data_IF_164163010574
#
_entry.id   IF_164163010574
#
_cell.length_a   1.000
_cell.length_b   1.000
_cell.length_c   1.000
_cell.angle_alpha   90.00
_cell.angle_beta   90.00
_cell.angle_gamma   90.00
#
_symmetry.space_group_name_H-M   'P 1'
#
loop_
_entity.id
_entity.type
_entity.pdbx_description
1 polymer ?
#
# COMPACT_ATOMS: atom_id res chain seq x y z
N UNK A 1 21.54 2.92 -5.09
CA UNK A 1 20.33 1.66 -5.32
C UNK A 1 19.14 1.92 -6.61
N UNK A 2 18.79 1.35 -6.90
CA UNK A 2 18.04 1.34 -8.29
C UNK A 2 16.69 2.02 -8.19
N UNK A 3 15.71 2.46 -8.86
CA UNK A 3 14.44 2.86 -8.60
C UNK A 3 13.82 1.31 -8.79
N UNK A 4 13.88 0.20 -7.59
CA UNK A 4 13.50 -0.88 -7.64
C UNK A 4 12.88 -1.01 -5.72
N UNK A 5 12.21 -1.87 -5.82
CA UNK A 5 11.55 -2.16 -4.30
C UNK A 5 12.10 -3.57 -4.32
N UNK A 6 13.30 -3.33 -2.74
CA UNK A 6 13.19 -4.69 -1.96
C UNK A 6 12.57 -5.61 -1.97
N UNK A 7 12.23 -6.65 -1.97
CA UNK A 7 11.20 -7.59 -1.98
C UNK A 7 11.53 -8.24 -0.78
N UNK A 8 10.64 -8.38 -0.03
CA UNK A 8 10.24 -9.01 1.34
C UNK A 8 9.30 -10.25 1.79
N UNK A 9 9.50 -11.09 2.13
CA UNK A 9 8.64 -12.86 2.18
C UNK A 9 8.95 -13.00 3.54
N UNK A 10 7.97 -13.79 4.24
CA UNK A 10 7.55 -14.32 5.55
C UNK A 10 8.71 -15.94 5.53
N UNK A 11 8.66 -16.37 4.52
CA UNK A 11 9.28 -17.47 3.76
C UNK A 11 11.09 -17.25 3.29
N UNK A 12 11.26 -15.97 3.31
CA UNK A 12 12.67 -15.57 2.90
C UNK A 12 13.66 -16.37 4.75
N UNK A 13 15.23 -16.44 4.33
CA UNK A 13 15.43 -17.25 5.55
C UNK A 13 15.77 -16.10 6.76
N UNK A 14 15.70 -16.67 8.04
CA UNK A 14 15.95 -15.29 8.78
C UNK A 14 14.47 -14.71 8.94
N UNK A 15 13.54 -14.56 8.15
CA UNK A 15 12.56 -13.51 8.41
C UNK A 15 11.64 -13.91 9.64
N UNK A 16 11.25 -12.27 10.20
CA UNK A 16 10.80 -12.55 11.89
C UNK A 16 9.46 -12.98 11.16
N UNK A 17 9.02 -13.83 12.64
CA UNK A 17 7.69 -14.24 12.93
C UNK A 17 6.67 -12.77 12.66
N UNK A 18 5.55 -12.86 11.91
CA UNK A 18 4.45 -11.74 12.24
C UNK A 18 3.57 -12.82 13.26
N UNK A 19 2.92 -12.22 14.44
CA UNK A 19 1.88 -13.22 15.11
C UNK A 19 0.99 -11.65 15.38
N UNK A 20 0.14 -12.38 16.84
CA UNK A 20 -0.97 -11.30 17.58
C UNK A 20 -0.39 -10.60 18.08
N UNK A 21 0.36 -10.93 18.92
CA UNK A 21 1.52 -10.39 19.95
C UNK A 21 1.65 -8.52 19.56
N UNK A 22 1.71 -7.72 21.08
CA UNK A 22 2.14 -6.56 20.47
C UNK A 22 3.29 -6.38 19.86
N UNK A 23 3.87 -5.01 19.64
CA UNK A 23 4.89 -4.70 18.92
C UNK A 23 5.41 -6.05 17.67
N UNK A 24 4.80 -6.97 17.48
CA UNK A 24 4.75 -8.19 16.59
C UNK A 24 5.34 -7.66 15.01
N UNK A 25 4.35 -6.62 14.39
CA UNK A 25 4.65 -5.72 13.16
C UNK A 25 5.50 -5.04 13.38
N UNK A 26 5.74 -4.51 14.72
CA UNK A 26 7.19 -3.61 14.39
C UNK A 26 8.40 -4.02 14.56
N UNK A 27 8.53 -5.38 15.19
CA UNK A 27 9.83 -6.41 14.70
C UNK A 27 10.05 -6.16 13.27
N UNK A 28 9.06 -6.81 12.73
CA UNK A 28 9.09 -7.14 11.22
C UNK A 28 9.05 -5.74 10.49
N UNK A 29 8.95 -5.12 10.41
CA UNK A 29 8.56 -3.32 9.87
C UNK A 29 9.90 -3.15 10.51
N UNK A 30 10.56 -2.98 11.61
CA UNK A 30 12.63 -3.21 11.63
C UNK A 30 13.08 -3.44 10.97
N UNK A 31 13.00 -5.25 10.73
CA UNK A 31 13.64 -5.81 9.92
C UNK A 31 13.68 -5.62 8.46
N UNK A 32 12.68 -4.76 7.75
CA UNK A 32 12.46 -4.36 6.37
C UNK A 32 12.79 -3.09 6.29
N UNK A 33 12.68 -2.36 7.49
CA UNK A 33 13.04 -0.57 6.89
C UNK A 33 14.20 -0.35 7.55
N UNK A 34 14.57 -0.83 8.45
CA UNK A 34 16.23 -0.28 9.30
C UNK A 34 17.02 -1.43 9.53
N UNK A 35 16.79 -2.67 10.09
CA UNK A 35 18.01 -3.20 10.06
C UNK A 35 18.61 -4.58 9.24
N UNK A 36 17.46 -4.83 8.56
CA UNK A 36 17.03 -6.08 7.53
C UNK A 36 17.18 -7.65 8.36
N UNK A 37 17.47 -8.56 7.66
CA UNK A 37 17.55 -9.78 8.18
C UNK A 37 18.42 -11.01 7.17
N UNK A 38 18.79 -11.59 7.39
CA UNK A 38 19.82 -12.93 7.08
C UNK A 38 20.31 -12.19 5.91
N UNK A 39 20.36 -12.47 4.54
CA UNK A 39 21.13 -11.64 3.33
C UNK A 39 20.08 -10.72 3.23
N UNK A 40 19.08 -10.39 3.08
CA UNK A 40 17.81 -9.14 2.56
C UNK A 40 18.69 -7.65 3.39
N UNK A 41 18.88 -6.88 2.81
CA UNK A 41 19.35 -5.52 3.09
C UNK A 41 17.85 -4.87 3.43
N UNK A 42 18.39 -4.03 4.29
CA UNK A 42 16.62 -3.28 4.91
C UNK A 42 16.61 -2.28 3.79
N UNK A 43 15.27 -1.28 3.78
CA UNK A 43 15.01 -0.27 3.30
C UNK A 43 15.64 0.98 3.71
N UNK A 44 16.28 0.87 4.00
CA UNK A 44 17.33 2.48 5.08
C UNK A 44 16.31 3.18 5.58
N UNK A 45 15.12 3.11 6.03
CA UNK A 45 14.16 4.20 7.13
C UNK A 45 14.77 4.13 8.36
N UNK A 46 14.88 5.03 8.60
CA UNK A 46 15.45 5.09 10.17
C UNK A 46 13.79 4.82 11.16
N UNK A 47 14.26 4.53 12.29
CA UNK A 47 13.61 4.46 13.67
C UNK A 47 13.52 6.05 14.11
N UNK A 48 12.89 6.97 13.98
CA UNK A 48 12.88 8.82 14.42
C UNK A 48 12.41 8.36 15.84
N UNK A 49 11.38 7.27 16.34
CA UNK A 49 11.01 7.29 17.36
C UNK A 49 10.12 6.13 17.91
N UNK A 50 10.21 5.94 19.29
CA UNK A 50 9.54 5.05 19.90
C UNK A 50 9.46 4.59 20.87
N UNK A 51 8.08 4.14 21.76
CA UNK A 51 8.02 4.08 23.26
C UNK A 51 8.45 2.86 23.68
N UNK A 52 9.15 2.21 22.69
CA UNK A 52 9.90 0.76 23.22
C UNK A 52 9.18 -0.52 22.83
N UNK A 53 7.81 -0.30 23.20
CA UNK A 53 7.09 -1.56 23.06
C UNK A 53 6.13 -2.03 21.96
N UNK A 54 5.54 -1.07 21.90
CA UNK A 54 4.02 -0.74 20.77
C UNK A 54 4.04 0.20 20.17
N UNK A 55 4.87 1.20 20.08
CA UNK A 55 4.79 2.59 18.82
C UNK A 55 6.28 2.33 18.40
N UNK A 56 5.92 2.75 16.90
CA UNK A 56 7.17 3.16 16.64
C UNK A 56 6.89 4.02 15.39
N UNK A 57 7.78 5.12 15.19
CA UNK A 57 7.77 6.41 13.98
C UNK A 57 8.78 6.04 13.35
N UNK A 58 8.54 5.93 11.83
CA UNK A 58 9.30 5.18 10.94
C UNK A 58 9.68 6.53 9.91
N UNK A 59 10.62 7.00 9.38
CA UNK A 59 10.86 7.93 8.62
C UNK A 59 11.65 7.30 7.35
N UNK A 60 11.06 7.90 6.40
CA UNK A 60 11.90 7.59 4.83
C UNK A 60 13.28 8.44 4.31
N UNK A 61 14.38 7.49 4.04
CA UNK A 61 15.84 8.38 3.96
C UNK A 61 15.47 9.38 2.65
N UNK A 62 14.62 9.72 1.71
CA UNK A 62 14.60 10.15 0.60
C UNK A 62 13.18 10.97 0.05
N UNK A 63 12.86 11.24 -0.41
CA UNK A 63 11.26 12.02 -0.93
C UNK A 63 11.24 13.03 -0.38
N UNK A 64 9.58 13.70 0.56
CA UNK A 64 9.10 14.34 1.77
C UNK A 64 9.33 14.20 2.91
N UNK A 65 9.87 12.67 2.95
CA UNK A 65 10.15 12.22 4.38
C UNK A 65 9.31 12.46 5.62
N UNK A 66 7.97 12.76 5.40
CA UNK A 66 7.16 12.24 6.35
C UNK A 66 7.32 11.09 7.41
N UNK A 67 6.69 10.93 8.22
CA UNK A 67 6.76 10.55 9.04
C UNK A 67 5.52 9.18 9.48
N UNK A 68 5.97 7.94 9.40
CA UNK A 68 4.95 7.17 9.49
C UNK A 68 5.03 6.24 11.12
N UNK A 69 3.66 6.98 11.35
CA UNK A 69 3.67 6.56 13.10
C UNK A 69 2.89 4.88 12.72
N UNK A 70 3.35 3.64 13.25
CA UNK A 70 2.55 2.40 14.12
C UNK A 70 2.68 2.46 15.65
N UNK A 71 1.20 2.20 15.25
CA UNK A 71 0.79 1.97 16.99
C UNK A 71 -0.30 -0.03 17.08
N UNK A 72 1.13 -0.39 17.43
CA UNK A 72 0.47 -1.94 17.89
C UNK A 72 0.66 -2.61 18.61
N UNK A 73 -0.79 -2.22 19.25
CA UNK A 73 -0.98 -2.23 20.75
C UNK A 73 -2.12 -2.80 20.88
N UNK A 74 -3.34 -2.72 19.85
CA UNK A 74 -4.37 -3.23 19.92
C UNK A 74 -4.72 -5.03 19.97
N UNK A 75 -5.24 -5.38 21.53
CA UNK A 75 -5.48 -6.53 21.53
C UNK A 75 -6.46 -7.14 21.15
N UNK A 76 -6.90 -8.27 20.81
CA UNK A 76 -7.95 -9.30 21.23
C UNK A 76 -9.08 -8.76 20.72
N UNK A 77 -9.39 -8.42 19.40
CA UNK A 77 -10.73 -8.52 18.58
C UNK A 77 -10.81 -9.44 18.09
N UNK A 78 -12.21 -9.76 17.41
CA UNK A 78 -12.21 -10.68 16.04
C UNK A 78 -11.19 -9.96 14.53
N UNK A 79 -10.95 -8.45 14.71
CA UNK A 79 -9.94 -8.04 13.51
C UNK A 79 -8.25 -7.39 14.26
N UNK A 80 -7.35 -8.45 13.81
CA UNK A 80 -6.06 -7.54 14.38
C UNK A 80 -5.38 -6.57 13.26
N UNK A 81 -4.81 -5.76 13.55
CA UNK A 81 -4.43 -4.44 13.16
C UNK A 81 -3.25 -3.59 13.43
N UNK A 82 -2.57 -3.35 13.52
CA UNK A 82 -1.85 -1.66 13.91
C UNK A 82 -2.30 -1.10 13.21
N UNK A 83 -2.41 0.11 13.67
CA UNK A 83 -2.92 1.91 13.44
C UNK A 83 -1.40 2.59 12.09
N UNK A 84 -1.95 2.68 11.12
CA UNK A 84 -1.12 3.61 10.23
C UNK A 84 -1.27 5.22 10.14
N UNK A 85 -0.42 5.94 10.70
CA UNK A 85 -0.49 6.67 11.25
C UNK A 85 0.25 7.95 10.15
N UNK A 86 0.35 9.16 9.52
CA UNK A 86 1.34 9.71 8.53
C UNK A 86 1.49 10.97 9.29
N UNK A 87 2.91 11.39 9.51
CA UNK A 87 2.76 13.03 9.73
C UNK A 87 3.49 13.18 9.15
N UNK A 88 3.26 15.47 8.73
CA UNK A 88 4.30 15.87 8.05
C UNK A 88 5.14 16.43 9.15
N UNK A 89 5.38 16.44 10.55
CA UNK A 89 6.68 17.08 11.37
C UNK A 89 6.02 16.05 12.84
N UNK A 90 7.26 15.30 13.27
CA UNK A 90 7.25 15.13 14.58
C UNK A 90 8.29 15.13 15.75
N UNK A 91 8.52 15.18 16.86
CA UNK A 91 9.55 15.62 17.98
C UNK A 91 9.60 14.39 18.42
N UNK A 92 8.35 13.80 19.27
CA UNK A 92 8.61 12.42 20.09
C UNK A 92 6.74 11.53 19.54
N UNK A 93 7.63 10.27 19.68
CA UNK A 93 6.24 8.99 19.17
C UNK A 93 5.03 10.32 19.47
N UNK A 94 4.78 10.81 20.53
CA UNK A 94 3.32 11.24 20.60
C UNK A 94 3.08 12.53 20.78
N UNK A 95 3.91 13.19 20.09
CA UNK A 95 3.80 14.69 19.73
C UNK A 95 4.47 14.78 17.94
N UNK A 96 3.54 14.92 16.86
CA UNK A 96 3.19 15.45 15.58
C UNK A 96 2.17 16.41 15.04
N UNK A 97 2.19 17.27 14.39
CA UNK A 97 2.06 17.80 13.43
C UNK A 97 1.51 17.11 11.65
N UNK A 98 0.11 18.40 11.56
CA UNK A 98 0.04 17.85 10.13
C UNK A 98 -0.50 16.21 9.72
N UNK A 99 -0.80 15.47 10.86
CA UNK A 99 -1.60 14.20 10.77
C UNK A 99 -2.62 13.85 9.45
N UNK A 100 -1.88 12.95 9.23
CA UNK A 100 -2.64 12.07 7.80
C UNK A 100 -3.51 10.76 7.95
N UNK A 101 -4.45 9.78 7.85
CA UNK A 101 -4.74 8.65 7.82
C UNK A 101 -5.50 8.67 9.53
N UNK A 102 -6.33 7.94 9.48
CA UNK A 102 -7.74 7.64 10.12
C UNK A 102 -6.81 6.74 11.07
N UNK A 103 -6.80 7.38 12.88
CA UNK A 103 -7.13 5.90 13.52
C UNK A 103 -8.18 5.01 13.74
N UNK A 104 -7.70 3.80 13.89
CA UNK A 104 -8.46 2.14 13.15
C UNK A 104 -8.43 1.94 11.69
N UNK A 105 -7.27 2.87 11.04
CA UNK A 105 -6.89 2.01 9.98
C UNK A 105 -5.35 1.87 9.43
N UNK A 106 -4.58 0.69 9.13
CA UNK A 106 -3.43 0.68 9.06
C UNK A 106 -2.90 -0.67 8.56
N UNK A 107 -2.03 -1.15 8.67
CA UNK A 107 -1.55 -2.83 8.72
C UNK A 107 -2.20 -3.97 8.97
N UNK A 108 -2.76 -4.67 8.50
CA UNK A 108 -3.77 -6.09 8.72
C UNK A 108 -2.70 -6.65 9.84
N UNK A 109 -3.16 -7.34 10.51
CA UNK A 109 -2.17 -8.45 11.67
C UNK A 109 -3.16 -9.64 11.47
N UNK A 110 -2.88 -10.66 11.27
CA UNK A 110 -2.79 -12.34 11.26
C UNK A 110 -3.89 -12.84 12.59
N UNK A 111 -5.06 -12.80 12.53
CA UNK A 111 -5.97 -13.50 13.64
C UNK A 111 -5.30 -14.93 14.59
N UNK A 112 -4.33 -15.49 13.63
CA UNK A 112 -4.10 -16.59 14.79
C UNK A 112 -2.40 -16.94 14.24
N UNK A 113 -1.53 -17.39 15.07
CA UNK A 113 -0.33 -17.72 14.94
C UNK A 113 0.70 -17.04 14.14
N UNK A 114 1.64 -17.33 13.03
CA UNK A 114 2.60 -16.98 12.29
C UNK A 114 1.86 -16.74 11.39
N UNK A 115 1.65 -15.96 11.13
CA UNK A 115 0.70 -15.25 9.43
C UNK A 115 2.03 -14.81 8.64
N UNK A 116 1.56 -15.37 7.46
CA UNK A 116 2.30 -15.09 6.02
C UNK A 116 1.92 -13.53 5.60
N UNK A 117 3.25 -13.02 5.25
CA UNK A 117 3.42 -11.47 4.91
C UNK A 117 4.39 -11.55 3.68
N UNK A 118 3.68 -9.98 3.02
CA UNK A 118 5.08 -9.81 1.68
C UNK A 118 5.18 -8.17 1.89
N UNK A 119 5.88 -8.20 2.12
CA UNK A 119 6.07 -6.24 1.44
C UNK A 119 7.34 -6.11 0.37
N UNK A 120 6.84 -4.79 -0.12
CA UNK A 120 7.99 -4.50 -0.94
C UNK A 120 8.33 -2.83 -0.61
N UNK A 121 9.71 -2.65 -0.40
CA UNK A 121 10.05 -1.80 0.30
C UNK A 121 11.16 -1.00 -0.66
N UNK A 122 11.57 0.52 -0.50
CA UNK A 122 12.52 1.39 -1.03
C UNK A 122 12.99 2.59 -0.32
N UNK A 123 13.99 3.57 -0.98
CA UNK A 123 13.93 4.38 0.05
C UNK A 123 13.15 5.62 0.15
N UNK A 124 11.39 5.27 -0.40
CA UNK A 124 10.73 6.48 -0.39
C UNK A 124 8.90 5.81 -0.07
N UNK A 125 8.77 4.59 -0.08
CA UNK A 125 7.06 3.89 -0.03
C UNK A 125 7.55 2.49 0.43
N UNK A 126 6.59 2.24 0.95
CA UNK A 126 6.39 0.48 1.75
C UNK A 126 4.85 0.56 1.68
N UNK A 127 5.02 -0.86 0.83
CA UNK A 127 3.88 -1.69 0.69
C UNK A 127 3.98 -3.04 1.36
N UNK A 128 2.86 -3.29 2.10
CA UNK A 128 2.42 -4.54 3.28
C UNK A 128 1.61 -5.25 3.17
N UNK A 129 1.60 -6.39 3.34
CA UNK A 129 0.36 -7.28 2.46
C UNK A 129 0.67 -8.27 3.63
N UNK A 130 -0.18 -8.97 4.63
CA UNK A 130 -0.48 -10.05 5.33
C UNK A 130 -1.83 -10.49 5.08
N UNK A 131 -1.41 -11.86 5.40
CA UNK A 131 -2.87 -13.15 5.10
C UNK A 131 -3.27 -13.39 6.30
N UNK A 132 -4.67 -13.00 6.12
CA UNK A 132 -5.33 -13.97 7.52
C UNK A 132 -6.02 -13.07 8.61
N UNK A 133 -6.46 -11.95 8.57
CA UNK A 133 -7.63 -11.48 8.78
C UNK A 133 -9.30 -11.79 9.32
N UNK A 134 -9.58 -12.15 10.44
CA UNK A 134 -10.31 -12.72 11.64
C UNK A 134 -11.87 -12.82 11.17
N UNK A 135 -12.09 -12.06 9.41
CA UNK A 135 -13.63 -12.71 9.11
C UNK A 135 -13.58 -13.31 7.40
N UNK A 136 -12.30 -13.33 6.98
CA UNK A 136 -12.13 -13.68 5.68
C UNK A 136 -10.36 -14.58 5.72
N UNK A 137 -10.96 -15.64 6.32
CA UNK A 137 -9.63 -16.47 6.03
C UNK A 137 -8.89 -16.87 4.81
N UNK A 138 -7.36 -16.92 5.01
CA UNK A 138 -6.82 -16.82 3.42
C UNK A 138 -6.61 -15.58 2.58
N UNK A 139 -7.51 -14.87 2.58
CA UNK A 139 -7.33 -13.68 2.06
C UNK A 139 -5.80 -12.72 2.56
N UNK A 140 -5.58 -12.04 1.09
CA UNK A 140 -4.40 -10.95 1.27
C UNK A 140 -5.09 -9.54 1.49
N UNK A 141 -5.11 -8.56 2.48
CA UNK A 141 -4.99 -7.45 2.77
C UNK A 141 -3.65 -7.18 3.03
N UNK A 142 -3.75 -5.47 2.86
CA UNK A 142 -2.49 -4.36 2.71
C UNK A 142 -2.54 -3.31 2.99
N UNK A 143 -1.35 -2.30 3.43
CA UNK A 143 -1.18 -0.93 3.65
C UNK A 143 -0.18 -0.57 3.04
N UNK A 144 -0.45 1.17 2.28
CA UNK A 144 0.54 1.21 1.74
C UNK A 144 0.87 3.03 2.30
N UNK A 145 2.40 3.23 2.50
CA UNK A 145 2.63 4.09 3.13
C UNK A 145 4.13 4.98 2.11
N UNK A 146 3.38 5.77 1.94
CA UNK A 146 4.73 6.33 1.09
C UNK A 146 4.22 7.93 0.17
N UNK A 147 5.46 7.80 -0.83
CA UNK A 147 5.31 8.97 -2.35
C UNK A 147 4.33 8.21 -2.92
N UNK A 148 3.74 8.94 -3.57
CA UNK A 148 3.04 9.20 -5.12
C UNK A 148 4.03 9.33 -5.99
N UNK A 149 4.19 9.21 -7.43
CA UNK A 149 4.22 9.63 -8.50
C UNK A 149 3.45 10.64 -8.73
N UNK A 150 3.90 12.25 -8.61
CA UNK A 150 3.10 13.62 -8.32
C UNK A 150 2.86 13.97 -9.82
N UNK A 151 2.28 14.78 -10.36
CA UNK A 151 2.31 15.21 -11.79
C UNK A 151 2.28 16.37 -11.29
N UNK A 152 2.62 17.02 -10.63
CA UNK A 152 2.98 18.58 -9.91
C UNK A 152 4.64 18.17 -8.95
N UNK A 153 5.56 19.02 -10.42
CA UNK A 153 6.91 19.24 -9.56
C UNK A 153 7.30 19.46 -8.64
N UNK A 154 6.58 20.08 -7.89
CA UNK A 154 6.67 20.19 -6.20
C UNK A 154 6.30 20.04 -5.36
N UNK A 155 5.39 18.78 -5.31
CA UNK A 155 4.22 18.34 -4.59
C UNK A 155 5.17 17.50 -3.07
N UNK A 156 5.29 18.89 -2.14
CA UNK A 156 5.99 18.87 -0.62
C UNK A 156 4.85 17.61 0.03
N UNK A 157 3.48 17.39 -0.51
CA UNK A 157 2.67 16.63 0.28
C UNK A 157 2.06 15.30 0.07
N UNK A 158 3.08 14.89 -1.49
CA UNK A 158 2.64 14.02 -1.98
C UNK A 158 2.68 12.41 -1.23
N UNK A 159 2.63 12.22 0.20
CA UNK A 159 2.70 11.38 0.96
C UNK A 159 1.20 10.25 0.91
N UNK A 160 1.07 9.51 0.84
CA UNK A 160 -0.01 8.58 0.82
C UNK A 160 -0.43 7.46 1.94
N UNK A 161 -1.35 7.74 2.88
CA UNK A 161 -1.87 6.49 3.53
C UNK A 161 -2.71 5.67 3.06
N UNK A 162 -2.33 4.56 2.49
CA UNK A 162 -4.07 3.83 2.23
C UNK A 162 -3.75 2.18 2.79
N UNK A 163 -4.96 2.10 3.84
CA UNK A 163 -4.77 1.07 4.45
C UNK A 163 -5.91 0.55 4.85
N UNK A 164 -5.90 -1.10 5.01
CA UNK A 164 -7.04 -1.61 5.57
C UNK A 164 -7.87 -1.50 6.89
N UNK A 165 -9.28 -1.42 7.14
CA UNK A 165 -9.83 -0.20 7.91
C UNK A 165 -10.26 -1.32 8.96
N UNK A 166 -10.07 -0.73 10.63
CA UNK A 166 -10.88 -2.15 11.76
C UNK A 166 -12.32 -2.11 11.44
N UNK A 167 -13.37 -1.16 10.78
CA UNK A 167 -14.84 -1.11 10.68
C UNK A 167 -15.35 -1.69 9.88
N UNK A 168 -15.62 -3.05 10.20
CA UNK A 168 -15.84 -4.16 8.97
C UNK A 168 -15.16 -4.90 8.44
N UNK A 169 -13.80 -4.58 8.89
CA UNK A 169 -12.48 -5.92 8.31
C UNK A 169 -12.06 -5.86 6.98
N UNK A 170 -12.64 -4.88 6.29
CA UNK A 170 -12.52 -4.26 4.57
C UNK A 170 -11.55 -4.51 4.55
N UNK A 171 -10.83 -4.98 3.00
CA UNK A 171 -9.45 -4.73 2.62
C UNK A 171 -9.59 -2.69 1.58
N UNK A 172 -9.07 -2.61 1.75
CA UNK A 172 -9.37 -0.98 1.29
C UNK A 172 -7.97 -0.46 0.52
N UNK A 173 -6.96 -1.29 0.44
CA UNK A 173 -5.48 -1.40 -0.09
C UNK A 173 -5.87 -1.68 -1.55
N UNK A 174 -6.57 -2.35 -2.08
CA UNK A 174 -7.28 -3.02 -3.45
C UNK A 174 -8.81 -2.37 -3.52
N UNK A 175 -9.36 -1.65 -2.91
CA UNK A 175 -10.12 -0.59 -3.01
C UNK A 175 -10.33 0.45 -4.54
N UNK A 176 -10.54 0.64 -5.24
CA UNK A 176 -10.50 1.39 -6.12
C UNK A 176 -12.27 2.64 -6.74
N UNK A 177 -12.00 3.54 -6.94
CA UNK A 177 -13.16 4.53 -7.37
C UNK A 177 -13.73 4.12 -8.89
N UNK A 178 -14.71 4.26 -9.09
CA UNK A 178 -15.22 4.35 -10.64
C UNK A 178 -15.36 5.57 -10.86
N UNK A 179 -15.18 6.90 -10.01
CA UNK A 179 -14.83 8.32 -10.55
C UNK A 179 -14.27 9.17 -9.51
N UNK A 180 -12.98 9.94 -10.69
CA UNK A 180 -12.04 11.13 -9.32
C UNK A 180 -12.63 11.51 -8.19
N UNK A 181 -14.03 11.35 -8.46
CA UNK A 181 -14.90 12.48 -7.14
C UNK A 181 -15.12 12.04 -6.61
N UNK A 182 -14.67 10.70 -6.53
CA UNK A 182 -15.51 9.84 -5.00
C UNK A 182 -14.27 9.56 -3.94
N UNK A 183 -13.83 9.76 -3.17
CA UNK A 183 -12.55 9.61 -2.25
C UNK A 183 -13.21 7.99 -2.19
N UNK A 184 -11.54 7.70 -2.26
CA UNK A 184 -11.61 6.12 -2.14
C UNK A 184 -11.34 5.71 -0.19
N UNK A 185 -12.47 4.89 0.30
CA UNK A 185 -11.77 4.76 1.92
C UNK A 185 -10.93 4.57 2.32
N UNK A 186 -10.21 4.88 3.65
CA UNK A 186 -9.17 4.89 4.08
C UNK A 186 -7.94 5.43 2.93
N UNK A 187 -7.65 6.04 1.71
CA UNK A 187 -6.87 6.99 1.14
C UNK A 187 -6.86 8.52 1.45
N UNK A 188 -5.68 8.58 1.86
CA UNK A 188 -5.55 10.00 2.72
C UNK A 188 -3.92 10.88 2.39
N UNK A 189 -3.79 12.02 2.40
CA UNK A 189 -2.95 13.06 2.04
C UNK A 189 -2.46 13.97 3.20
N UNK A 190 -1.54 14.32 3.38
CA UNK A 190 -1.39 15.69 4.52
C UNK A 190 -1.80 16.80 4.05
N UNK A 191 -2.49 17.34 2.80
CA UNK A 191 -2.90 18.69 2.27
C UNK A 191 -3.20 18.10 0.89
N UNK A 192 -4.03 19.13 0.56
CA UNK A 192 -4.39 19.51 -0.91
C UNK A 192 -3.25 19.63 -2.11
N UNK A 193 -3.28 19.54 -3.41
CA UNK A 193 -2.28 19.78 -4.17
C UNK A 193 -1.69 21.35 -4.25
N UNK A 194 -2.76 22.07 -3.60
CA UNK A 194 -2.26 23.87 -3.33
C UNK A 194 -1.33 23.70 -2.16
N UNK A 195 -0.57 22.38 -1.41
CA UNK A 195 -0.25 22.45 0.02
C UNK A 195 -0.69 23.38 1.05
N UNK A 196 -2.01 23.75 1.06
CA UNK A 196 -2.47 24.00 2.29
C UNK A 196 -3.58 23.62 3.03
N UNK A 197 -3.97 23.74 3.89
CA UNK A 197 -4.91 22.97 4.71
C UNK A 197 -4.53 22.06 5.54
N UNK A 198 -5.06 21.03 6.06
CA UNK A 198 -5.00 19.89 6.89
C UNK A 198 -5.37 18.61 5.73
N UNK A 199 -5.28 17.40 6.51
CA UNK A 199 -5.54 16.03 5.50
C UNK A 199 -6.59 16.48 4.73
N UNK A 200 -6.42 15.72 3.17
CA UNK A 200 -7.57 15.45 2.51
C UNK A 200 -7.86 14.22 2.43
N UNK A 201 -9.01 13.90 1.67
CA UNK A 201 -9.39 12.32 1.68
C UNK A 201 -9.40 12.42 -0.03
N UNK A 202 -8.22 11.49 -0.70
CA UNK A 202 -8.20 11.10 -1.94
C UNK A 202 -8.81 10.08 -2.58
N UNK A 203 -9.02 10.02 -4.00
CA UNK A 203 -9.75 8.91 -4.79
C UNK A 203 -8.42 8.31 -5.49
N UNK A 204 -8.64 7.01 -4.97
CA UNK A 204 -7.67 6.08 -6.28
C UNK A 204 -8.33 5.49 -7.11
N UNK A 205 -8.24 5.52 -8.58
CA UNK A 205 -8.80 5.05 -9.31
C UNK A 205 -7.94 4.69 -10.52
N UNK A 206 -8.26 3.44 -11.36
CA UNK A 206 -7.78 2.61 -12.08
C UNK A 206 -8.70 2.93 -14.02
N UNK A 207 -8.20 2.35 -14.94
CA UNK A 207 -9.31 2.05 -15.96
C UNK A 207 -10.65 1.51 -16.06
N UNK A 208 -11.47 1.87 -15.30
CA UNK A 208 -12.79 1.63 -14.66
C UNK A 208 -13.88 1.12 -16.21
N UNK A 209 -13.48 1.49 -17.57
CA UNK A 209 -13.92 1.61 -18.34
C UNK A 209 -13.77 0.11 -18.95
N UNK A 210 -12.33 -0.71 -18.82
CA UNK A 210 -12.01 -1.68 -19.06
C UNK A 210 -12.45 -2.72 -18.15
N UNK A 211 -12.74 -2.01 -16.60
CA UNK A 211 -13.05 -3.08 -15.63
C UNK A 211 -14.38 -3.31 -16.02
N UNK A 212 -15.35 -2.50 -16.51
CA UNK A 212 -17.00 -2.65 -16.11
C UNK A 212 -17.29 -1.81 -15.05
N UNK A 213 -16.77 -0.83 -14.15
CA UNK A 213 -17.07 0.08 -13.39
C UNK A 213 -16.73 -0.90 -12.12
N UNK A 214 -15.81 -2.02 -11.85
CA UNK A 214 -15.72 -2.75 -10.78
C UNK A 214 -14.82 -1.48 -9.80
N UNK A 215 -14.88 -1.63 -8.23
CA UNK A 215 -14.32 -0.76 -7.70
C UNK A 215 -13.59 -1.35 -6.38
N UNK A 216 -12.52 -2.45 -7.28
CA UNK A 216 -11.81 -3.58 -6.50
C UNK A 216 -10.65 -3.35 -7.67
N UNK A 217 -9.46 -3.31 -7.30
CA UNK A 217 -8.20 -3.92 -8.66
C UNK A 217 -8.73 -5.50 -9.51
N UNK A 218 -9.49 -5.73 -10.11
CA UNK A 218 -9.78 -6.57 -11.21
C UNK A 218 -10.76 -5.81 -12.22
N UNK A 219 -10.82 -6.15 -13.39
CA UNK A 219 -11.70 -6.01 -14.78
C UNK A 219 -12.38 -7.22 -15.04
N UNK A 220 -13.14 -7.02 -15.99
CA UNK A 220 -13.98 -8.05 -17.54
C UNK A 220 -13.02 -8.46 -18.25
N UNK A 221 -12.14 -7.89 -18.62
CA UNK A 221 -10.83 -8.37 -19.84
C UNK A 221 -11.18 -10.35 -19.98
N UNK A 222 -11.45 -10.92 -20.75
CA UNK A 222 -10.90 -12.28 -20.43
C UNK A 222 -9.53 -12.02 -20.62
N UNK A 223 -8.76 -13.69 -19.69
CA UNK A 223 -7.18 -13.35 -19.75
C UNK A 223 -7.15 -15.21 -19.96
N UNK A 224 -6.15 -15.04 -21.08
CA UNK A 224 -5.29 -13.91 -21.99
C UNK A 224 -6.77 -13.49 -22.79
N UNK A 225 -6.03 -12.17 -22.98
CA UNK A 225 -6.85 -11.16 -23.77
C UNK A 225 -6.91 -12.08 -25.60
N UNK A 226 -8.71 -11.95 -25.59
CA UNK A 226 -8.57 -13.13 -26.94
C UNK A 226 -7.70 -12.75 -28.45
N UNK A 227 -7.84 -11.32 -28.48
CA UNK A 227 -7.12 -10.82 -29.64
C UNK A 227 -5.63 -10.58 -30.17
N UNK A 228 -5.21 -11.00 -28.65
CA UNK A 228 -3.51 -11.08 -28.68
C UNK A 228 -2.39 -11.44 -28.09
N UNK A 229 -3.84 -12.42 -26.83
CA UNK A 229 -3.05 -12.88 -25.97
C UNK A 229 -2.38 -12.21 -24.93
N UNK A 230 -2.31 -10.68 -24.47
CA UNK A 230 -1.86 -10.36 -23.21
C UNK A 230 -2.71 -10.03 -21.85
N UNK A 231 -1.82 -9.45 -20.83
CA UNK A 231 -1.97 -9.35 -19.65
C UNK A 231 -1.85 -6.81 -19.99
N UNK A 232 -3.70 -6.88 -19.45
CA UNK A 232 -4.02 -5.58 -19.54
C UNK A 232 -3.54 -4.93 -17.83
N UNK A 233 -3.01 -4.27 -18.12
CA UNK A 233 -2.77 -3.22 -16.58
C UNK A 233 -3.23 -1.70 -16.72
N UNK A 234 -3.87 -1.11 -15.92
CA UNK A 234 -3.70 -0.12 -15.75
C UNK A 234 -2.51 1.09 -14.38
N UNK A 235 -1.85 2.02 -14.40
CA UNK A 235 -1.86 2.46 -13.05
C UNK A 235 -2.90 2.69 -12.43
N UNK A 236 -3.06 3.06 -11.41
CA UNK A 236 -4.12 3.53 -10.11
C UNK A 236 -3.35 5.24 -10.27
N UNK A 237 -3.90 6.02 -10.57
CA UNK A 237 -3.99 7.53 -10.66
C UNK A 237 -4.78 7.73 -9.29
N UNK A 238 -4.15 9.09 -8.46
CA UNK A 238 -4.88 9.55 -7.46
C UNK A 238 -5.25 10.81 -7.53
N UNK A 239 -6.21 10.85 -7.64
CA UNK A 239 -7.05 12.10 -7.27
C UNK A 239 -7.27 13.27 -6.10
N UNK A 240 -7.54 14.57 -5.98
CA UNK A 240 -7.90 15.35 -5.01
C UNK A 240 -9.13 15.78 -5.54
N UNK A 241 -10.38 14.90 -4.90
CA UNK A 241 -12.05 15.28 -4.87
C UNK A 241 -12.25 16.37 -3.96
N UNK A 242 -11.38 16.54 -3.15
CA UNK A 242 -11.83 17.47 -1.83
C UNK A 242 -11.27 19.18 -2.21
N UNK A 243 -10.19 19.13 -2.35
CA UNK A 243 -9.33 20.69 -2.76
C UNK A 243 -9.86 21.60 -4.13
N UNK A 244 -10.59 22.55 -3.82
CA UNK A 244 -11.30 23.32 -5.12
C UNK A 244 -10.18 23.90 -5.87
N UNK A 245 -10.44 24.15 -7.25
CA UNK A 245 -11.28 23.60 -7.54
C UNK A 245 -11.12 22.19 -7.58
N UNK A 246 -12.38 21.28 -7.88
CA UNK A 246 -12.56 19.79 -7.46
C UNK A 246 -12.22 18.90 -8.70
N UNK A 247 -11.79 17.42 -7.92
CA UNK A 247 -11.68 16.88 -8.97
C UNK A 247 -10.12 16.71 -9.85
N UNK A 248 -9.31 17.04 -9.25
CA UNK A 248 -7.57 17.18 -10.06
C UNK A 248 -7.56 15.61 -10.21
N UNK A 249 -6.49 15.44 -11.21
CA UNK A 249 -4.88 14.29 -11.01
C UNK A 249 -4.10 15.34 -10.48
N UNK A 250 -3.55 14.13 -9.24
CA UNK A 250 -2.45 14.69 -8.49
C UNK A 250 -1.19 13.48 -8.89
N UNK A 251 -1.41 12.24 -9.41
CA UNK A 251 -0.66 11.78 -9.33
C UNK A 251 -0.95 10.60 -9.76
N UNK A 252 0.16 8.96 -9.39
CA UNK A 252 0.18 7.99 -9.22
C UNK A 252 0.70 7.04 -8.33
N UNK A 253 0.00 5.87 -7.61
CA UNK A 253 0.18 4.98 -6.81
C UNK A 253 1.58 4.55 -7.51
N UNK A 254 2.78 4.86 -6.79
CA UNK A 254 4.09 3.80 -6.94
C UNK A 254 4.37 2.48 -7.24
N UNK A 255 4.38 2.30 -8.56
CA UNK A 255 4.57 0.47 -8.58
C UNK A 255 3.16 0.01 -8.06
N UNK A 256 2.05 0.09 -8.24
CA UNK A 256 0.79 -0.68 -7.84
C UNK A 256 0.05 -0.11 -8.95
N UNK A 257 -0.63 -1.69 -9.84
CA UNK A 257 -1.44 -1.61 -11.09
C UNK A 257 -2.28 -1.83 -10.72
N UNK A 258 -3.51 -1.60 -11.67
CA UNK A 258 -5.02 -2.22 -11.76
C UNK A 258 -4.90 -2.87 -13.18
N UNK A 259 -5.15 -4.39 -12.58
CA UNK A 259 -5.24 -5.97 -13.31
C UNK A 259 -7.04 -5.56 -14.20
N UNK A 260 -6.99 -5.49 -15.41
CA UNK A 260 -7.92 -5.58 -16.16
C UNK A 260 -8.86 -6.55 -16.01
N UNK A 261 -8.30 -7.99 -15.74
CA UNK A 261 -8.75 -9.21 -15.69
C UNK A 261 -9.29 -9.51 -14.76
N UNK A 262 -10.62 -10.51 -14.76
CA UNK A 262 -11.06 -11.35 -13.88
C UNK A 262 -9.81 -11.84 -12.65
N UNK A 263 -10.08 -12.02 -11.68
CA UNK A 263 -9.36 -12.30 -10.73
C UNK A 263 -8.75 -14.08 -10.69
N UNK A 264 -9.69 -14.54 -11.30
CA UNK A 264 -9.88 -16.24 -11.68
C UNK A 264 -8.55 -16.48 -12.16
N UNK A 265 -8.14 -15.26 -13.37
CA UNK A 265 -7.43 -16.01 -14.24
C UNK A 265 -5.84 -15.94 -13.80
N UNK A 266 -5.30 -14.74 -12.98
CA UNK A 266 -4.03 -14.83 -12.69
C UNK A 266 -3.45 -15.56 -11.13
N UNK A 267 -2.40 -16.46 -10.97
CA UNK A 267 -2.06 -16.80 -9.98
C UNK A 267 -1.68 -16.18 -8.65
N UNK A 268 -1.34 -16.71 -7.25
CA UNK A 268 -0.85 -15.82 -6.93
C UNK A 268 1.06 -16.19 -7.08
N UNK A 269 1.42 -14.99 -6.70
CA UNK A 269 2.92 -14.77 -6.75
C UNK A 269 3.31 -14.77 -8.47
N UNK A 270 2.62 -14.81 -9.52
CA UNK A 270 2.57 -15.03 -10.87
C UNK A 270 3.63 -14.07 -11.34
N UNK A 271 4.67 -13.92 -11.58
CA UNK A 271 5.28 -12.71 -12.33
C UNK A 271 4.55 -12.21 -14.07
N UNK A 272 5.59 -11.49 -14.05
CA UNK A 272 4.68 -10.81 -15.57
C UNK A 272 6.13 -9.88 -16.24
N UNK A 273 6.07 -9.98 -17.64
CA UNK A 273 7.15 -9.01 -18.15
C UNK A 273 6.10 -7.76 -19.30
N UNK A 274 6.63 -6.86 -18.79
CA UNK A 274 5.65 -5.95 -19.80
C UNK A 274 6.35 -5.66 -21.36
N UNK A 275 5.52 -5.12 -22.43
CA UNK A 275 5.78 -5.14 -23.54
C UNK A 275 4.94 -3.96 -24.42
N UNK A 276 5.50 -3.44 -25.14
CA UNK A 276 5.35 -2.31 -25.73
C UNK A 276 5.51 -0.94 -24.65
N UNK A 277 4.05 -0.41 -24.59
CA UNK A 277 4.50 0.69 -23.57
C UNK A 277 5.13 0.22 -21.83
N UNK A 278 5.01 -0.77 -21.74
CA UNK A 278 5.40 -1.36 -20.54
C UNK A 278 6.73 -2.17 -20.51
N UNK A 279 7.45 -1.86 -21.84
CA UNK A 279 8.78 -2.66 -22.06
C UNK A 279 9.64 -2.32 -20.76
N UNK A 280 10.47 -3.33 -20.06
CA UNK A 280 11.33 -3.19 -19.47
C UNK A 280 10.97 -2.80 -18.13
N UNK A 281 9.42 -3.28 -17.89
CA UNK A 281 8.59 -3.19 -16.26
C UNK A 281 8.74 -4.64 -16.25
N UNK A 282 8.94 -4.91 -14.98
CA UNK A 282 7.77 -6.50 -14.63
C UNK A 282 7.19 -6.43 -13.39
N UNK A 283 5.97 -7.19 -13.30
CA UNK A 283 5.48 -7.65 -12.55
C UNK A 283 4.86 -8.63 -11.47
N UNK A 284 4.52 -8.70 -10.14
CA UNK A 284 4.10 -9.52 -9.69
C UNK A 284 2.62 -9.89 -9.03
N UNK A 285 2.02 -10.85 -9.01
CA UNK A 285 0.70 -10.79 -8.55
C UNK A 285 0.65 -11.00 -7.49
N UNK A 286 -0.10 -10.36 -6.09
CA UNK A 286 -0.75 -10.73 -4.87
C UNK A 286 -1.87 -11.36 -5.16
N UNK A 287 -2.95 -11.88 -4.67
CA UNK A 287 -4.15 -12.74 -5.11
C UNK A 287 -4.49 -12.50 -3.88
N UNK A 288 -5.76 -12.27 -3.10
CA UNK A 288 -6.56 -12.42 -2.19
C UNK A 288 -6.75 -14.18 -2.26
N UNK A 289 -7.05 -14.84 -1.71
CA UNK A 289 -7.41 -16.25 -1.89
C UNK A 289 -9.33 -16.44 -1.88
N UNK A 290 -10.02 -16.65 -3.01
CA UNK A 290 -11.06 -16.74 -3.09
C UNK A 290 -11.64 -15.57 -3.85
N UNK A 291 -12.58 -16.21 -5.17
CA UNK A 291 -13.25 -14.82 -5.87
C UNK A 291 -14.25 -14.66 -4.75
N UNK A 292 -14.20 -13.32 -3.60
CA UNK A 292 -14.79 -12.78 -3.01
C UNK A 292 -15.26 -11.83 -4.18
N UNK A 293 -16.96 -11.37 -4.12
CA UNK A 293 -16.87 -10.13 -5.04
C UNK A 293 -16.05 -8.82 -4.25
N UNK A 294 -15.67 -8.58 -3.09
CA UNK A 294 -14.90 -7.28 -2.70
C UNK A 294 -13.38 -7.82 -2.74
N UNK A 295 -12.68 -8.73 -3.50
CA UNK A 295 -11.57 -9.06 -3.81
C UNK A 295 -10.83 -8.73 -5.44
N UNK A 296 -9.87 -7.47 -5.18
CA UNK A 296 -9.05 -7.70 -6.48
C UNK A 296 -7.79 -7.93 -6.19
N UNK A 297 -6.96 -8.15 -7.45
CA UNK A 297 -5.64 -9.09 -7.84
C UNK A 297 -4.53 -7.34 -7.45
N UNK A 298 -3.88 -7.53 -6.66
CA UNK A 298 -2.63 -6.38 -6.21
C UNK A 298 -1.58 -6.55 -7.85
N UNK A 299 -1.00 -5.73 -8.87
CA UNK A 299 -0.25 -5.65 -9.13
C UNK A 299 0.41 -4.93 -8.88
N UNK A 300 2.08 -5.28 -8.62
CA UNK A 300 2.87 -4.73 -8.08
C UNK A 300 4.22 -4.91 -9.19
N UNK A 301 4.26 -3.47 -8.98
CA UNK A 301 5.89 -3.45 -10.04
C UNK A 301 7.09 -3.72 -9.43
N UNK A 302 8.07 -5.00 -9.89
CA UNK A 302 8.88 -5.22 -9.57
C UNK A 302 10.59 -5.00 -10.12
N UNK A 303 10.80 -4.25 -11.13
CA UNK A 303 11.23 -3.76 -12.05
C UNK A 303 12.48 -2.80 -11.73
N UNK A 304 13.36 -2.13 -11.89
CA UNK A 304 14.38 -1.18 -11.67
C UNK A 304 13.21 0.34 -12.62
N UNK A 305 12.51 0.47 -12.65
CA UNK A 305 11.62 1.43 -13.97
C UNK A 305 10.74 2.02 -12.44
N UNK A 306 10.43 1.87 -11.41
CA UNK A 306 9.52 2.67 -10.58
C UNK A 306 9.70 4.08 -10.48
N UNK A 307 8.79 4.45 -10.80
CA UNK A 307 8.78 6.34 -10.88
C UNK A 307 9.46 7.14 -9.79
N UNK A 308 9.85 7.98 -10.19
CA UNK A 308 10.44 9.01 -8.68
C UNK A 308 10.31 10.30 -9.44
N UNK A 309 10.21 11.31 -8.42
CA UNK A 309 9.68 12.53 -8.38
C UNK A 309 11.10 13.11 -7.75
#
# INVERSE_FOLDING_TARGET
>A
MGNQYTQYFSTDASAPSLTQADGSLLTVLDAILVNGYGTKPSAGWTKAFTNGTDISVYQAPSGVRHYMQVVDNQIASTYQYADCIGFTSMSAYNAGTGQFGATGSGFPKGAYGPVSWIAFADSRTLIFFCQGNGSISNSWCGCYFGEIYSVQTNDSFRSLVKAYTRTGGVENLGAISASIATPTPSASMPAGYTGVGSQVNVSATGDNAKSGGATVLKGIVPFPNPEEGGLYLSPVWIADPTTSPTNNIRGRMRGFWHTLHPNTSINHLQTFTGIGDLAGRSFIAIKPTGDVSASGTFMIEISATLETN
#
